data_IF_158820776661
#
_entry.id   IF_158820776661
#
_cell.length_a   1.000
_cell.length_b   1.000
_cell.length_c   1.000
_cell.angle_alpha   90.00
_cell.angle_beta   90.00
_cell.angle_gamma   90.00
#
_symmetry.space_group_name_H-M   'P 1'
#
loop_
_entity.id
_entity.type
_entity.pdbx_description
1 polymer ?
#
# COMPACT_ATOMS: atom_id res chain seq x y z
N UNK A 1 10.38 8.87 -37.57
CA UNK A 1 9.14 8.79 -37.67
C UNK A 1 8.36 9.26 -36.76
N UNK A 2 7.85 10.53 -37.23
CA UNK A 2 6.92 11.48 -36.41
C UNK A 2 5.38 11.10 -35.53
N UNK A 3 4.91 9.92 -36.74
CA UNK A 3 3.76 8.88 -36.13
C UNK A 3 3.90 7.94 -34.97
N UNK A 4 5.09 7.54 -34.94
CA UNK A 4 5.58 6.78 -33.88
C UNK A 4 5.81 7.62 -32.48
N UNK A 5 6.71 8.60 -32.81
CA UNK A 5 6.52 9.65 -31.34
C UNK A 5 4.99 9.97 -30.70
N UNK A 6 4.24 10.23 -32.17
CA UNK A 6 2.93 10.58 -31.55
C UNK A 6 1.71 9.96 -30.98
N UNK A 7 2.37 8.79 -31.10
CA UNK A 7 1.60 7.43 -30.75
C UNK A 7 1.78 7.11 -29.17
N UNK A 8 3.28 7.38 -28.94
CA UNK A 8 3.93 7.27 -27.34
C UNK A 8 4.19 8.17 -26.73
N UNK A 9 3.48 9.46 -27.23
CA UNK A 9 3.62 10.17 -26.33
C UNK A 9 1.90 10.37 -25.82
N UNK A 10 0.98 9.48 -26.80
CA UNK A 10 -0.68 9.65 -26.49
C UNK A 10 -0.56 8.45 -25.59
N UNK A 11 0.05 7.55 -25.22
CA UNK A 11 0.05 6.61 -24.64
C UNK A 11 0.60 6.92 -22.91
N UNK A 12 1.61 7.96 -22.87
CA UNK A 12 2.48 8.28 -22.04
C UNK A 12 1.58 9.14 -21.21
N UNK A 13 0.97 10.52 -21.81
CA UNK A 13 0.84 11.31 -20.87
C UNK A 13 -0.55 11.31 -20.09
N UNK A 14 -1.45 10.21 -20.02
CA UNK A 14 -2.55 9.95 -18.57
C UNK A 14 -1.30 9.48 -17.27
N UNK A 15 -0.34 8.81 -17.91
CA UNK A 15 0.63 8.16 -16.76
C UNK A 15 1.06 9.68 -16.28
N UNK A 16 2.03 10.52 -17.25
CA UNK A 16 2.31 11.58 -16.51
C UNK A 16 1.74 12.79 -15.97
N UNK A 17 0.33 12.70 -16.26
CA UNK A 17 -0.65 13.63 -15.70
C UNK A 17 -0.57 13.40 -14.40
N UNK A 18 -1.25 11.10 -14.15
CA UNK A 18 -0.93 11.19 -12.78
C UNK A 18 0.07 11.15 -11.66
N UNK A 19 1.06 11.02 -12.12
CA UNK A 19 2.38 11.33 -11.83
C UNK A 19 2.45 12.72 -11.30
N UNK A 20 1.82 13.61 -11.54
CA UNK A 20 2.05 15.06 -11.41
C UNK A 20 0.80 15.67 -9.99
N UNK A 21 -0.27 14.48 -10.51
CA UNK A 21 -1.78 14.58 -9.12
C UNK A 21 -0.64 13.68 -8.06
N UNK A 22 0.49 13.23 -7.70
CA UNK A 22 1.47 12.80 -6.79
C UNK A 22 2.00 13.93 -6.49
N UNK A 23 1.78 15.18 -5.14
CA UNK A 23 2.53 16.17 -4.70
C UNK A 23 3.38 15.59 -3.44
N UNK A 24 4.08 16.46 -2.96
CA UNK A 24 4.66 16.04 -1.61
C UNK A 24 3.83 15.81 -0.46
N UNK A 25 2.72 16.20 -0.57
CA UNK A 25 2.19 16.10 0.49
C UNK A 25 1.03 14.96 0.61
N UNK A 26 1.24 14.09 -0.72
CA UNK A 26 0.50 12.52 -0.99
C UNK A 26 0.84 11.93 0.00
N UNK A 27 0.31 11.55 1.52
CA UNK A 27 0.30 10.83 2.36
C UNK A 27 0.20 9.32 1.61
N UNK A 28 0.98 8.62 1.26
CA UNK A 28 1.13 7.42 1.00
C UNK A 28 2.04 6.49 2.26
N UNK A 29 1.29 5.39 2.89
CA UNK A 29 1.89 4.03 3.17
C UNK A 29 1.57 2.83 3.45
N UNK A 30 2.15 1.42 2.93
CA UNK A 30 1.33 0.42 3.09
C UNK A 30 0.38 0.50 4.13
N UNK A 31 0.36 0.45 5.79
CA UNK A 31 -1.07 0.54 5.99
C UNK A 31 -2.24 1.51 5.81
N UNK A 32 -1.68 2.65 4.90
CA UNK A 32 -2.93 3.18 4.52
C UNK A 32 -3.20 2.38 3.77
N UNK A 33 -2.82 1.85 2.58
CA UNK A 33 -3.30 1.21 1.64
C UNK A 33 -4.38 -0.27 2.26
N UNK A 34 -3.72 -1.05 2.98
CA UNK A 34 -3.87 -1.95 3.80
C UNK A 34 -5.60 -1.69 4.59
N UNK A 35 -5.86 -0.29 5.18
CA UNK A 35 -6.50 0.06 5.43
C UNK A 35 -7.91 0.44 4.43
N UNK A 36 -7.18 1.04 3.84
CA UNK A 36 -8.50 1.18 2.33
C UNK A 36 -8.95 -0.05 1.54
N UNK A 37 -8.12 -1.30 1.86
CA UNK A 37 -8.72 -2.72 0.97
C UNK A 37 -9.38 -3.38 2.44
N UNK A 38 -9.18 -2.97 3.47
CA UNK A 38 -10.04 -3.32 4.59
C UNK A 38 -11.16 -2.71 5.00
N UNK A 39 -11.37 -1.96 4.00
CA UNK A 39 -12.37 -1.02 4.73
C UNK A 39 -13.83 -1.45 3.35
N UNK A 40 -13.18 -1.37 2.17
CA UNK A 40 -13.18 -1.46 0.53
C UNK A 40 -13.75 -2.94 0.70
N UNK A 41 -12.96 -3.86 1.33
CA UNK A 41 -13.47 -5.36 0.53
C UNK A 41 -12.62 -6.14 1.95
N UNK A 42 -13.49 -6.25 3.33
CA UNK A 42 -13.47 -6.65 4.54
C UNK A 42 -13.10 -8.09 4.69
N UNK A 43 -14.24 -9.04 3.42
CA UNK A 43 -13.95 -10.11 3.80
C UNK A 43 -13.49 -10.63 2.44
N UNK A 44 -12.73 -9.48 1.73
CA UNK A 44 -11.63 -10.18 0.29
C UNK A 44 -10.40 -10.99 0.98
N UNK A 45 -9.86 -11.68 -0.18
CA UNK A 45 -8.93 -12.41 0.39
C UNK A 45 -7.56 -12.24 -0.03
N UNK A 46 -6.88 -11.60 0.96
CA UNK A 46 -5.99 -10.56 1.45
C UNK A 46 -4.29 -11.72 1.21
N UNK A 47 -4.23 -12.40 1.68
CA UNK A 47 -3.58 -13.33 1.91
C UNK A 47 -3.54 -14.94 1.87
N UNK A 48 -2.66 -16.18 1.65
CA UNK A 48 -2.95 -17.51 2.19
C UNK A 48 -1.58 -17.83 3.10
N UNK A 49 -1.86 -18.23 4.05
CA UNK A 49 -0.83 -18.43 4.86
C UNK A 49 -1.42 -19.87 5.61
N UNK A 50 -0.51 -21.00 5.84
CA UNK A 50 -0.85 -22.11 6.68
C UNK A 50 -1.88 -22.65 6.07
N UNK A 51 -2.28 -22.80 4.71
CA UNK A 51 -3.47 -23.41 4.22
C UNK A 51 -4.35 -22.63 4.08
N UNK A 52 -4.94 -21.27 5.07
CA UNK A 52 -5.88 -20.82 5.56
C UNK A 52 -5.61 -19.58 4.98
N UNK A 53 -6.98 -18.88 4.13
CA UNK A 53 -7.13 -17.61 3.60
C UNK A 53 -7.80 -16.78 4.45
N UNK A 54 -6.86 -15.55 4.55
CA UNK A 54 -6.97 -14.47 5.44
C UNK A 54 -7.59 -12.88 4.87
N UNK A 55 -8.59 -12.90 5.53
CA UNK A 55 -9.39 -11.59 4.65
C UNK A 55 -8.85 -10.19 4.78
N UNK A 56 -8.87 -9.43 4.18
CA UNK A 56 -8.22 -7.83 4.91
C UNK A 56 -8.28 -7.55 5.77
N UNK A 57 -9.80 -7.74 6.50
CA UNK A 57 -9.67 -6.85 7.85
C UNK A 57 -9.18 -7.79 8.78
N UNK A 58 -9.19 -9.26 8.83
CA UNK A 58 -8.37 -10.24 9.50
C UNK A 58 -6.75 -9.18 9.51
N UNK A 59 -6.06 -9.28 8.39
CA UNK A 59 -4.53 -8.65 8.19
C UNK A 59 -4.57 -7.46 9.10
N UNK A 60 -5.24 -6.45 8.46
CA UNK A 60 -4.77 -5.23 9.05
C UNK A 60 -5.41 -5.08 10.56
N UNK A 61 -6.41 -5.66 11.12
CA UNK A 61 -6.48 -5.95 12.53
C UNK A 61 -5.19 -6.66 13.64
N UNK A 62 -4.61 -7.62 12.78
CA UNK A 62 -3.27 -8.14 13.37
C UNK A 62 -2.43 -7.28 13.03
N UNK A 63 -1.74 -6.64 11.73
CA UNK A 63 -1.21 -5.52 11.51
C UNK A 63 -0.97 -4.49 12.35
N UNK A 64 -1.92 -4.02 12.70
CA UNK A 64 -2.52 -2.85 13.56
C UNK A 64 -2.28 -2.95 15.08
N UNK A 65 -2.31 -4.37 15.66
CA UNK A 65 -1.72 -4.91 16.78
C UNK A 65 -0.32 -5.33 17.10
N UNK A 66 -0.02 -5.73 16.22
CA UNK A 66 1.84 -5.73 16.05
C UNK A 66 2.69 -4.25 16.45
N UNK A 67 2.01 -3.10 15.24
CA UNK A 67 2.15 -2.05 15.19
C UNK A 67 1.97 -1.67 16.82
N UNK A 68 0.63 -1.52 17.45
CA UNK A 68 0.49 -0.60 18.47
C UNK A 68 1.40 -1.12 20.23
N UNK A 69 2.22 -2.58 19.87
CA UNK A 69 3.04 -3.48 20.94
C UNK A 69 4.73 -2.79 20.26
N UNK A 70 4.57 -2.69 18.95
CA UNK A 70 5.90 -1.82 18.74
C UNK A 70 5.88 -0.33 19.23
N UNK A 71 5.24 -0.01 18.93
CA UNK A 71 4.77 1.78 19.53
C UNK A 71 4.94 1.54 21.12
N UNK A 72 4.41 0.67 21.57
CA UNK A 72 4.53 0.13 23.45
C UNK A 72 6.07 -0.24 24.09
N UNK A 73 6.84 -0.87 23.20
CA UNK A 73 7.99 -0.71 23.03
C UNK A 73 9.09 0.11 22.55
N UNK A 74 8.49 1.04 22.51
CA UNK A 74 9.39 2.93 21.67
C UNK A 74 9.98 2.43 20.20
N UNK A 75 9.49 1.70 19.54
CA UNK A 75 9.82 1.91 18.14
C UNK A 75 9.17 3.09 17.76
N UNK A 76 9.75 3.68 16.97
CA UNK A 76 9.27 5.29 16.50
C UNK A 76 9.89 4.83 14.65
N UNK A 77 9.01 5.87 13.95
CA UNK A 77 9.53 6.30 12.72
C UNK A 77 11.05 6.39 12.52
N UNK A 78 11.55 5.79 11.20
CA UNK A 78 12.91 5.53 10.89
C UNK A 78 13.64 4.29 12.25
N UNK A 79 13.10 3.61 13.28
CA UNK A 79 13.41 3.09 13.33
C UNK A 79 13.55 1.25 12.87
N UNK A 80 15.14 0.63 13.17
CA UNK A 80 15.59 -0.72 12.55
C UNK A 80 15.00 -1.79 12.87
N UNK A 81 13.99 -2.80 12.44
CA UNK A 81 13.63 -3.93 13.50
C UNK A 81 14.09 -5.31 12.41
N UNK A 82 14.46 -6.07 13.53
CA UNK A 82 14.98 -7.13 13.08
C UNK A 82 13.80 -8.07 12.76
N UNK A 83 13.46 -9.16 11.32
CA UNK A 83 12.83 -10.23 11.16
C UNK A 83 13.70 -11.53 11.09
N UNK A 84 13.14 -12.32 11.37
CA UNK A 84 13.68 -13.83 11.60
C UNK A 84 12.61 -14.49 10.93
#
# INVERSE_FOLDING_TARGET
SARTLAVETARTLPRLARLGQVNDHTRISLGRIMTEQARDMPNGEALLFDGRVHTYEAVDRRVNNVVRGLIEVGVRQGARVGVL
#
